data_IF_449256166925
#
_entry.id   IF_449256166925
#
_cell.length_a   1.000
_cell.length_b   1.000
_cell.length_c   1.000
_cell.angle_alpha   90.00
_cell.angle_beta   90.00
_cell.angle_gamma   90.00
#
_symmetry.space_group_name_H-M   'P 1'
#
loop_
_entity.id
_entity.type
_entity.pdbx_description
1 polymer ?
#
# COMPACT_ATOMS: atom_id res chain seq x y z
N UNK A 1 29.55 -3.61 -27.28
CA UNK A 1 28.68 -3.30 -25.73
C UNK A 1 28.06 -4.05 -25.26
N UNK A 2 28.23 -4.80 -24.35
CA UNK A 2 27.38 -5.83 -23.67
C UNK A 2 25.78 -5.58 -23.44
N UNK A 3 24.78 -6.72 -23.94
CA UNK A 3 23.60 -6.47 -23.93
C UNK A 3 23.33 -7.18 -22.17
N UNK A 4 22.60 -6.58 -21.20
CA UNK A 4 22.52 -6.93 -20.06
C UNK A 4 21.24 -8.04 -20.20
N UNK A 5 21.46 -9.27 -20.40
CA UNK A 5 20.13 -10.54 -20.26
C UNK A 5 19.37 -10.02 -18.72
N UNK A 6 19.13 -9.85 -18.42
CA UNK A 6 17.53 -9.55 -16.87
C UNK A 6 17.04 -10.68 -17.21
N UNK A 7 17.80 -11.68 -16.35
CA UNK A 7 17.20 -12.99 -16.44
C UNK A 7 16.13 -12.74 -14.62
N UNK A 8 14.93 -12.73 -15.57
CA UNK A 8 13.84 -12.83 -14.51
C UNK A 8 13.58 -14.62 -13.81
N UNK A 9 14.80 -14.33 -13.12
CA UNK A 9 14.46 -15.87 -12.24
C UNK A 9 12.85 -15.69 -11.34
N UNK A 10 11.51 -16.00 -12.24
CA UNK A 10 10.52 -16.08 -11.39
C UNK A 10 10.92 -17.09 -10.53
N UNK A 11 10.66 -17.47 -9.01
CA UNK A 11 10.54 -17.78 -7.93
C UNK A 11 8.96 -17.91 -8.10
N UNK A 12 8.29 -19.54 -7.42
CA UNK A 12 7.39 -19.52 -7.34
C UNK A 12 6.31 -18.52 -6.77
N UNK A 13 5.59 -17.38 -7.17
CA UNK A 13 4.78 -16.68 -6.55
C UNK A 13 4.22 -17.29 -4.44
N UNK A 14 5.16 -16.98 -3.63
CA UNK A 14 4.62 -17.63 -2.43
C UNK A 14 3.04 -16.68 -2.00
N UNK A 15 2.83 -16.23 -2.95
CA UNK A 15 1.58 -15.41 -2.22
C UNK A 15 0.25 -16.27 -2.78
N UNK A 16 -1.10 -16.57 -2.42
CA UNK A 16 -2.07 -17.18 -2.69
C UNK A 16 -2.57 -15.82 -3.67
N UNK A 17 -3.64 -16.53 -4.19
CA UNK A 17 -4.91 -15.51 -5.39
C UNK A 17 -5.82 -15.06 -4.37
N UNK A 18 -6.22 -15.31 -3.20
CA UNK A 18 -7.28 -15.00 -1.91
C UNK A 18 -6.52 -13.81 -1.37
N UNK A 19 -5.02 -14.18 -0.65
CA UNK A 19 -4.03 -13.22 -0.16
C UNK A 19 -3.77 -11.78 -1.24
N UNK A 20 -3.40 -12.06 -2.17
CA UNK A 20 -3.13 -11.39 -2.99
C UNK A 20 -4.01 -10.25 -3.28
N UNK A 21 -5.54 -10.74 -3.46
CA UNK A 21 -7.17 -10.16 -3.43
C UNK A 21 -6.75 -9.16 -1.83
N UNK A 22 -6.83 -10.22 -0.84
CA UNK A 22 -6.90 -8.72 -0.11
C UNK A 22 -5.66 -8.22 0.39
N UNK A 23 -4.55 -7.94 -0.31
CA UNK A 23 -3.43 -7.13 0.25
C UNK A 23 -4.15 -5.93 -0.47
N UNK A 24 -4.46 -6.32 -2.19
CA UNK A 24 -4.86 -5.29 -3.03
C UNK A 24 -5.63 -4.60 -2.51
N UNK A 25 -6.85 -5.22 -2.37
CA UNK A 25 -8.25 -4.36 -1.86
C UNK A 25 -7.93 -3.44 -0.38
N UNK A 26 -6.99 -3.72 0.08
CA UNK A 26 -6.35 -3.09 1.34
C UNK A 26 -5.75 -1.73 0.87
N UNK A 27 -4.55 -2.43 0.10
CA UNK A 27 -3.75 -0.66 -0.92
C UNK A 27 -4.46 0.37 -1.25
N UNK A 28 -5.52 -0.35 -1.99
CA UNK A 28 -6.66 0.62 -3.21
C UNK A 28 -7.29 1.22 -2.53
N UNK A 29 -8.09 0.72 -0.94
CA UNK A 29 -8.99 1.72 -0.39
C UNK A 29 -7.75 2.74 0.54
N UNK A 30 -6.67 2.25 0.90
CA UNK A 30 -5.99 3.10 1.43
C UNK A 30 -5.65 4.37 0.44
N UNK A 31 -5.34 4.12 -0.50
CA UNK A 31 -4.97 5.06 -1.97
C UNK A 31 -6.71 5.88 -2.24
N UNK A 32 -7.55 5.29 -2.23
CA UNK A 32 -9.05 5.91 -2.15
C UNK A 32 -9.28 6.70 -1.31
N UNK A 33 -9.17 6.61 -0.28
CA UNK A 33 -9.49 7.15 0.83
C UNK A 33 -8.43 8.21 1.36
N UNK A 34 -7.29 8.52 0.95
CA UNK A 34 -6.57 9.65 0.64
C UNK A 34 -6.17 10.69 -0.30
N UNK A 35 -7.16 10.18 -1.53
CA UNK A 35 -7.29 11.22 -3.02
C UNK A 35 -8.32 11.66 -1.97
N UNK A 36 -9.37 11.26 -0.84
CA UNK A 36 -10.24 11.88 -0.81
C UNK A 36 -10.31 12.96 0.27
N UNK A 37 -9.42 12.47 1.32
CA UNK A 37 -8.72 13.32 2.22
C UNK A 37 -8.38 14.59 1.13
N UNK A 38 -7.40 14.44 0.52
CA UNK A 38 -6.77 15.51 -0.13
C UNK A 38 -8.13 16.47 -1.13
N UNK A 39 -8.99 15.84 -1.55
CA UNK A 39 -10.09 16.51 -2.47
C UNK A 39 -10.82 17.99 -1.03
N UNK A 40 -10.97 16.67 -0.04
CA UNK A 40 -11.80 17.61 0.96
C UNK A 40 -11.32 18.92 1.69
N UNK A 41 -9.29 18.48 1.45
CA UNK A 41 -8.74 19.72 1.60
C UNK A 41 -8.68 20.62 1.08
N UNK A 42 -8.86 20.47 0.10
CA UNK A 42 -8.67 21.28 -1.32
C UNK A 42 -9.81 21.88 -1.80
N UNK A 43 -11.09 21.84 -0.97
CA UNK A 43 -12.52 22.04 -0.98
C UNK A 43 -12.91 22.93 0.35
N UNK A 44 -12.27 22.76 1.00
CA UNK A 44 -11.88 23.49 2.71
C UNK A 44 -12.86 23.04 3.60
N UNK A 45 -12.60 21.69 3.63
CA UNK A 45 -14.04 20.87 4.35
C UNK A 45 -12.76 20.79 5.28
N UNK A 46 -11.21 20.37 5.30
CA UNK A 46 -10.64 19.84 6.21
C UNK A 46 -9.18 20.84 6.41
N UNK A 47 -9.30 21.32 7.95
CA UNK A 47 -8.58 22.19 8.43
C UNK A 47 -7.08 21.71 9.45
N UNK A 48 -5.83 22.35 9.14
CA UNK A 48 -4.99 22.28 9.50
C UNK A 48 -3.75 21.41 8.62
N UNK A 49 -3.31 20.59 8.72
CA UNK A 49 -2.14 19.53 8.20
C UNK A 49 -2.84 18.43 7.93
N UNK A 50 -2.75 18.07 6.34
CA UNK A 50 -2.58 16.80 5.84
C UNK A 50 -1.61 16.36 5.24
N UNK A 51 -1.32 15.08 5.71
CA UNK A 51 0.23 14.23 5.26
C UNK A 51 -0.72 13.11 4.48
N UNK A 52 -0.11 12.85 3.38
CA UNK A 52 -0.64 11.95 2.69
C UNK A 52 0.57 10.93 2.54
N UNK A 53 0.14 9.56 2.65
CA UNK A 53 0.70 8.38 2.42
C UNK A 53 0.74 7.70 1.35
N UNK A 54 0.50 8.30 0.06
CA UNK A 54 -0.37 8.21 -1.06
C UNK A 54 1.16 6.85 -2.46
N UNK A 55 1.14 5.94 -2.35
CA UNK A 55 2.84 5.39 -3.15
C UNK A 55 3.27 4.43 -2.05
N UNK A 56 3.03 4.93 -0.83
CA UNK A 56 3.77 3.80 0.66
C UNK A 56 2.66 3.13 0.77
N UNK A 57 1.37 2.87 0.13
CA UNK A 57 0.41 1.69 0.47
C UNK A 57 1.07 0.46 0.76
N UNK A 58 2.09 -0.13 0.08
CA UNK A 58 2.26 -1.85 0.34
C UNK A 58 3.55 -1.99 1.70
N UNK A 59 3.50 -0.66 2.35
CA UNK A 59 4.30 -0.66 4.00
C UNK A 59 3.15 -0.45 4.70
N UNK A 60 2.22 0.12 5.00
CA UNK A 60 1.20 -0.09 6.08
C UNK A 60 0.85 -1.26 5.86
N UNK A 61 0.09 -1.95 4.11
CA UNK A 61 -0.62 -3.18 3.72
C UNK A 61 0.29 -4.33 4.68
N UNK A 62 1.38 -4.49 4.19
CA UNK A 62 2.81 -5.24 4.60
C UNK A 62 3.00 -5.38 6.11
N UNK A 63 3.28 -4.54 6.42
CA UNK A 63 3.43 -4.39 8.03
C UNK A 63 2.28 -4.88 9.15
N UNK A 64 1.20 -4.45 8.82
CA UNK A 64 -0.54 -4.37 9.30
C UNK A 64 -0.83 -6.29 8.87
N UNK A 65 -0.37 -6.85 7.98
CA UNK A 65 -1.23 -8.22 7.70
C UNK A 65 0.50 -9.26 8.52
N UNK A 66 1.91 -8.32 8.18
CA UNK A 66 2.62 -9.68 9.05
C UNK A 66 2.76 -9.40 11.01
N UNK A 67 2.23 -8.44 11.12
CA UNK A 67 1.67 -8.34 12.74
C UNK A 67 0.52 -9.78 13.53
N UNK A 68 1.17 -9.84 14.99
CA UNK A 68 0.23 -10.48 14.92
C UNK A 68 -0.85 -9.86 15.95
N UNK A 69 -1.51 -10.30 16.12
CA UNK A 69 -3.41 -10.01 16.62
C UNK A 69 -3.08 -9.40 18.37
N UNK A 70 -1.86 -9.96 19.01
CA UNK A 70 -1.46 -9.09 19.92
C UNK A 70 -0.41 -7.71 19.89
N UNK A 71 0.18 -7.31 18.58
CA UNK A 71 1.02 -6.68 18.88
C UNK A 71 0.83 -5.49 18.86
N UNK A 72 1.68 -4.14 18.68
CA UNK A 72 1.23 -2.78 19.12
C UNK A 72 2.16 -2.10 17.46
N UNK A 73 1.63 -1.15 17.05
CA UNK A 73 2.11 -0.09 15.96
C UNK A 73 1.43 1.25 16.79
N UNK A 74 2.01 2.25 16.46
CA UNK A 74 2.16 3.35 17.16
C UNK A 74 1.98 4.41 15.71
#
# INVERSE_FOLDING_TARGET
MLQEQITTASSPLSVTATEGLMLYEDMVLGRTFEDKCAEMYYRGRMFGFVHLYNGQEAVATGVLKAMRPDDYSC
#
